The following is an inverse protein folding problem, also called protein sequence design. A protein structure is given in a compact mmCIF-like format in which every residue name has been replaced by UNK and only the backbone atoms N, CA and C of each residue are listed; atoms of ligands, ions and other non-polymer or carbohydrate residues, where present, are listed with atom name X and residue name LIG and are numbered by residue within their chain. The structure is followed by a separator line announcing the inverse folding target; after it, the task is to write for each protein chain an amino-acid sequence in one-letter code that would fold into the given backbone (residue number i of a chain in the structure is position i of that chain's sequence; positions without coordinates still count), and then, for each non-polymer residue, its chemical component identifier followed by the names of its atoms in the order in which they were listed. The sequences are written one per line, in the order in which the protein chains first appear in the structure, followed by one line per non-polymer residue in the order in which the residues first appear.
data_IF_179113592601
#
_entry.id   IF_179113592601
#
_cell.length_a   1.000
_cell.length_b   1.000
_cell.length_c   1.000
_cell.angle_alpha   90.00
_cell.angle_beta   90.00
_cell.angle_gamma   90.00
#
_symmetry.space_group_name_H-M   'P 1'
#
loop_
_entity.id
_entity.type
_entity.pdbx_description
1 polymer ?
#
# COMPACT_ATOMS: atom_id res chain seq x y z
N UNK A 1 -11.40 10.82 19.78
CA UNK A 1 -10.87 9.52 18.85
C UNK A 1 -10.96 8.40 19.55
N UNK A 2 -11.49 7.32 19.17
CA UNK A 2 -11.11 6.32 19.28
C UNK A 2 -9.97 5.45 18.87
N UNK A 3 -9.32 4.30 19.15
CA UNK A 3 -8.44 3.57 18.65
C UNK A 3 -8.84 2.86 17.33
N UNK A 4 -10.46 2.88 17.86
CA UNK A 4 -11.08 1.94 16.34
C UNK A 4 -10.72 2.80 15.20
N UNK A 5 -11.33 4.51 15.21
CA UNK A 5 -11.45 5.49 14.46
C UNK A 5 -10.33 5.64 13.74
N UNK A 6 -8.88 5.62 14.47
CA UNK A 6 -7.40 6.10 13.91
C UNK A 6 -7.02 4.73 13.18
N UNK A 7 -7.17 3.69 13.64
CA UNK A 7 -7.07 2.34 12.68
C UNK A 7 -7.94 2.76 11.87
N UNK A 8 -9.16 2.85 11.82
CA UNK A 8 -10.04 3.04 10.04
C UNK A 8 -8.84 3.90 9.91
N UNK A 9 -8.91 5.15 10.01
CA UNK A 9 -8.20 6.22 8.96
C UNK A 9 -6.87 6.13 8.62
N UNK A 10 -6.52 4.94 9.16
CA UNK A 10 -4.85 4.33 8.52
C UNK A 10 -5.31 3.40 7.60
N UNK A 11 -6.02 2.56 7.70
CA UNK A 11 -6.53 1.61 6.55
C UNK A 11 -7.05 2.27 5.47
N UNK A 12 -7.97 3.14 5.56
CA UNK A 12 -8.31 3.73 4.80
C UNK A 12 -6.89 4.66 3.79
N UNK A 13 -6.37 5.39 4.26
CA UNK A 13 -5.11 6.46 4.27
C UNK A 13 -4.37 4.53 3.25
N UNK A 14 -4.05 3.58 3.92
CA UNK A 14 -3.06 2.46 3.30
C UNK A 14 -4.00 1.97 1.94
N UNK A 15 -5.24 1.98 1.90
CA UNK A 15 -6.14 1.37 0.38
C UNK A 15 -5.56 2.13 -0.44
N UNK A 16 -5.86 3.36 -0.51
CA UNK A 16 -5.84 4.76 -1.71
C UNK A 16 -4.10 4.62 -1.82
N UNK A 17 -3.20 4.52 -0.88
CA UNK A 17 -1.68 4.69 -1.17
C UNK A 17 -1.69 3.23 -2.14
N UNK A 18 -2.43 1.95 -1.82
CA UNK A 18 -2.04 0.88 -2.48
C UNK A 18 -2.31 0.77 -4.06
N UNK A 19 -3.54 1.67 -3.84
CA UNK A 19 -4.27 2.07 -5.63
C UNK A 19 -3.33 3.03 -6.11
N UNK A 20 -2.64 4.02 -5.36
CA UNK A 20 -1.23 4.89 -5.98
C UNK A 20 -0.40 3.77 -6.84
N UNK A 21 0.00 3.11 -5.84
CA UNK A 21 1.07 2.33 -6.36
C UNK A 21 0.80 1.16 -7.40
N UNK A 22 -0.33 0.80 -7.35
CA UNK A 22 -0.47 0.11 -8.54
C UNK A 22 -1.17 0.46 -9.87
N UNK A 23 -1.23 1.72 -9.67
CA UNK A 23 -1.94 2.55 -10.89
C UNK A 23 -0.30 2.66 -11.86
N UNK A 24 0.95 2.09 -11.33
CA UNK A 24 2.20 2.59 -11.95
C UNK A 24 2.68 1.29 -12.57
N UNK A 25 1.76 0.45 -12.20
CA UNK A 25 2.50 -0.86 -12.58
C UNK A 25 2.06 -0.89 -14.47
N UNK A 26 1.39 -0.55 -15.09
CA UNK A 26 1.36 -0.47 -16.43
C UNK A 26 2.26 0.85 -17.16
N UNK A 27 2.95 1.56 -16.35
CA UNK A 27 3.64 2.62 -16.47
C UNK A 27 5.18 1.98 -16.44
N UNK A 28 5.53 1.63 -15.29
CA UNK A 28 6.81 0.81 -15.06
C UNK A 28 7.10 -0.52 -15.40
N UNK A 29 6.10 -1.28 -15.77
CA UNK A 29 5.96 -2.76 -16.36
C UNK A 29 7.05 -3.45 -15.39
N UNK A 30 8.13 -4.24 -16.04
CA UNK A 30 9.17 -4.74 -15.15
C UNK A 30 9.58 -4.27 -14.07
N UNK A 31 9.91 -2.60 -13.48
CA UNK A 31 10.38 -2.30 -12.59
C UNK A 31 9.50 -1.90 -11.95
N UNK A 32 8.07 -2.15 -12.22
CA UNK A 32 7.35 -1.68 -10.79
C UNK A 32 7.50 -2.69 -9.50
N UNK A 33 8.02 -4.15 -9.52
CA UNK A 33 7.98 -4.35 -8.05
C UNK A 33 9.68 -3.64 -7.65
N UNK A 34 10.46 -3.30 -7.51
CA UNK A 34 11.37 -2.59 -7.04
C UNK A 34 11.00 -1.40 -6.91
N UNK A 35 10.61 -0.46 -8.04
CA UNK A 35 9.93 0.60 -7.00
C UNK A 35 8.95 0.56 -6.26
N UNK A 36 7.96 -0.72 -5.93
CA UNK A 36 7.08 -0.54 -5.23
C UNK A 36 7.97 -1.41 -3.98
N UNK A 37 8.96 -1.91 -3.97
CA UNK A 37 9.81 -2.24 -2.54
C UNK A 37 10.14 -1.14 -1.82
N UNK A 38 10.98 -0.20 -2.90
CA UNK A 38 11.57 1.20 -2.59
C UNK A 38 10.52 2.16 -1.75
N UNK A 39 9.13 2.11 -2.27
CA UNK A 39 8.10 3.22 -2.02
C UNK A 39 7.73 2.34 -0.69
N UNK A 40 7.59 1.03 -0.52
CA UNK A 40 6.94 0.49 0.69
C UNK A 40 8.48 0.89 1.72
N UNK A 41 9.35 0.51 1.40
CA UNK A 41 10.50 0.98 2.58
C UNK A 41 10.60 2.39 3.07
N UNK A 42 10.25 3.24 2.04
CA UNK A 42 9.86 4.53 2.84
C UNK A 42 9.02 4.99 3.84
N UNK A 43 7.65 3.98 3.85
CA UNK A 43 6.62 4.99 4.66
C UNK A 43 7.01 4.57 6.01
N UNK A 44 6.11 4.86 6.78
CA UNK A 44 6.20 5.16 8.13
C UNK A 44 5.27 5.38 8.91
N UNK A 45 4.62 4.78 10.24
CA UNK A 45 5.64 3.57 10.46
C UNK A 45 5.37 2.22 9.99
N UNK A 46 6.32 1.54 10.39
CA UNK A 46 6.21 -0.18 9.96
C UNK A 46 4.79 -0.81 9.93
N UNK A 47 4.04 -0.14 10.80
CA UNK A 47 3.12 -1.12 10.80
C UNK A 47 2.13 0.02 9.67
N UNK A 48 2.17 1.07 9.27
CA UNK A 48 1.37 1.55 8.03
C UNK A 48 1.72 0.63 6.76
N UNK A 49 3.11 1.14 6.39
CA UNK A 49 3.54 -0.06 5.62
C UNK A 49 3.14 -1.34 5.27
N UNK A 50 3.26 -1.80 6.50
CA UNK A 50 2.69 -3.89 6.48
C UNK A 50 1.19 -3.13 5.86
N UNK A 51 0.70 -2.36 6.18
CA UNK A 51 -0.68 -2.20 6.46
C UNK A 51 -1.01 -1.98 4.44
N UNK A 52 -0.16 -1.09 4.10
CA UNK A 52 -0.06 -0.67 2.73
C UNK A 52 0.25 -1.99 2.01
N UNK A 53 1.13 -2.99 1.96
CA UNK A 53 1.45 -3.88 1.18
C UNK A 53 0.77 -4.95 1.23
N UNK A 54 -0.46 -5.13 2.78
CA UNK A 54 -1.28 -6.23 2.65
C UNK A 54 -2.89 -5.77 1.74
N UNK A 55 -2.46 -4.51 1.48
CA UNK A 55 -3.55 -4.03 0.87
C UNK A 55 -3.28 -4.43 -0.44
N UNK A 56 -2.05 -3.94 -1.33
CA UNK A 56 -1.24 -4.14 -2.39
C UNK A 56 -1.92 -5.66 -2.79
N UNK A 57 -1.69 -6.41 -1.67
CA UNK A 57 -1.34 -8.31 -2.30
C UNK A 57 -3.10 -8.47 -2.33
N UNK A 58 -3.85 -7.97 -1.20
CA UNK A 58 -5.37 -8.31 -2.35
C UNK A 58 -5.68 -7.54 -3.42
N UNK A 59 -5.03 -6.55 -3.82
CA UNK A 59 -5.95 -5.90 -5.06
C UNK A 59 -5.09 -6.40 -6.13
N UNK A 60 -4.11 -7.13 -6.03
CA UNK A 60 -3.07 -7.57 -7.04
C UNK A 60 -3.56 -9.38 -7.46
N UNK A 61 -4.12 -9.86 -6.04
CA UNK A 61 -4.50 -11.29 -5.94
C UNK A 61 -5.62 -11.77 -6.67
N UNK A 62 -5.44 -12.31 -7.63
CA UNK A 62 -7.01 -12.89 -7.99
C UNK A 62 -7.74 -13.94 -7.66
N UNK A 63 -8.60 -13.64 -7.13
CA UNK A 63 -9.19 -14.85 -6.40
C UNK A 63 -10.80 -15.03 -6.45
#
# INVERSE_FOLDING_TARGET
MSRADFHQQQAEQATREAQRLLAQQATLGPRWLGWVASELYQLSPPEYAAMVRRELQRLTSPD
#
